data_IF_059791513783
#
_entry.id   IF_059791513783
#
_cell.length_a   1.000
_cell.length_b   1.000
_cell.length_c   1.000
_cell.angle_alpha   90.00
_cell.angle_beta   90.00
_cell.angle_gamma   90.00
#
_symmetry.space_group_name_H-M   'P 1'
#
loop_
_entity.id
_entity.type
_entity.pdbx_description
1 polymer ?
#
# COMPACT_ATOMS: atom_id res chain seq x y z
N UNK A 1 -19.13 -20.67 -10.48
CA UNK A 1 -19.92 -21.47 -10.03
C UNK A 1 -21.26 -20.71 -10.35
N UNK A 2 -22.38 -21.32 -9.51
CA UNK A 2 -23.35 -20.79 -9.44
C UNK A 2 -24.11 -19.83 -8.77
N UNK A 3 -23.56 -19.83 -7.81
CA UNK A 3 -23.36 -18.59 -6.50
C UNK A 3 -22.74 -17.10 -7.05
N UNK A 4 -21.83 -17.36 -7.66
CA UNK A 4 -21.05 -16.32 -8.30
C UNK A 4 -21.67 -15.56 -9.54
N UNK A 5 -22.10 -16.34 -10.63
CA UNK A 5 -23.03 -15.81 -11.45
C UNK A 5 -24.07 -15.55 -11.26
N UNK A 6 -25.11 -15.58 -9.81
CA UNK A 6 -26.39 -14.89 -9.01
C UNK A 6 -25.89 -14.07 -9.32
N UNK A 7 -24.80 -13.89 -7.93
CA UNK A 7 -24.28 -12.31 -7.43
C UNK A 7 -23.44 -11.36 -8.74
N UNK A 8 -23.35 -11.42 -9.71
CA UNK A 8 -23.00 -11.27 -11.02
C UNK A 8 -23.98 -10.70 -11.67
N UNK A 9 -24.89 -10.93 -11.69
CA UNK A 9 -26.86 -10.53 -12.16
C UNK A 9 -27.76 -10.32 -11.44
N UNK A 10 -27.64 -10.32 -10.08
CA UNK A 10 -28.91 -9.93 -9.15
C UNK A 10 -28.24 -8.54 -8.30
N UNK A 11 -27.07 -8.26 -8.34
CA UNK A 11 -26.73 -7.13 -7.64
C UNK A 11 -27.08 -5.69 -9.32
N UNK A 12 -27.20 -4.68 -8.44
CA UNK A 12 -26.84 -3.56 -9.32
C UNK A 12 -25.33 -3.53 -9.69
N UNK A 13 -24.79 -3.70 -10.77
CA UNK A 13 -23.50 -3.37 -11.24
C UNK A 13 -22.47 -4.83 -10.64
N UNK A 14 -23.65 -5.92 -10.28
CA UNK A 14 -22.41 -7.32 -9.85
C UNK A 14 -21.53 -7.81 -10.15
N UNK A 15 -21.49 -6.99 -12.01
CA UNK A 15 -20.32 -7.31 -12.66
C UNK A 15 -19.33 -6.81 -12.13
N UNK A 16 -19.16 -5.03 -12.03
CA UNK A 16 -18.44 -4.28 -11.65
C UNK A 16 -17.88 -4.84 -10.21
N UNK A 17 -18.20 -5.10 -9.35
CA UNK A 17 -18.06 -5.82 -8.23
C UNK A 17 -16.91 -6.85 -8.43
N UNK A 18 -17.60 -8.03 -9.66
CA UNK A 18 -17.23 -9.40 -9.38
C UNK A 18 -15.88 -9.65 -9.82
N UNK A 19 -15.29 -8.35 -10.75
CA UNK A 19 -14.77 -8.73 -11.74
C UNK A 19 -13.51 -7.09 -12.05
N UNK A 20 -13.73 -6.85 -10.65
CA UNK A 20 -13.07 -4.83 -10.33
C UNK A 20 -11.71 -5.72 -10.00
N UNK A 21 -11.00 -6.62 -9.71
CA UNK A 21 -9.74 -6.85 -9.45
C UNK A 21 -8.75 -8.01 -10.25
N UNK A 22 -9.81 -8.69 -11.08
CA UNK A 22 -9.35 -9.98 -11.93
C UNK A 22 -8.64 -9.47 -13.25
N UNK A 23 -8.34 -8.30 -13.61
CA UNK A 23 -7.15 -7.80 -14.40
C UNK A 23 -6.41 -6.62 -14.13
N UNK A 24 -6.78 -6.31 -13.15
CA UNK A 24 -5.47 -4.86 -12.37
C UNK A 24 -4.31 -5.33 -12.21
N UNK A 25 -3.39 -4.62 -12.86
CA UNK A 25 -2.00 -4.67 -12.05
C UNK A 25 -1.37 -4.50 -10.51
N UNK A 26 -0.55 -4.88 -9.79
CA UNK A 26 -0.33 -4.34 -8.77
C UNK A 26 -0.46 -2.88 -8.64
N UNK A 27 0.53 -2.43 -9.57
CA UNK A 27 0.54 -1.05 -10.13
C UNK A 27 -0.62 0.29 -9.98
N UNK A 28 -2.08 -0.61 -10.83
CA UNK A 28 -2.63 0.22 -10.68
C UNK A 28 -3.39 0.07 -9.64
N UNK A 29 -3.39 -1.24 -9.06
CA UNK A 29 -4.29 -0.75 -7.55
C UNK A 29 -3.39 -0.08 -6.61
N UNK A 30 -2.32 0.31 -6.61
CA UNK A 30 -1.50 0.98 -6.09
C UNK A 30 -1.88 2.40 -5.99
N UNK A 31 -1.97 2.96 -7.57
CA UNK A 31 -2.53 4.31 -8.20
C UNK A 31 -3.60 4.66 -7.28
N UNK A 32 -4.59 3.61 -7.87
CA UNK A 32 -5.96 3.64 -7.79
C UNK A 32 -6.39 4.31 -5.54
N UNK A 33 -5.70 2.94 -4.89
CA UNK A 33 -5.99 3.60 -3.47
C UNK A 33 -5.23 4.21 -2.99
N UNK A 34 -4.21 4.91 -3.71
CA UNK A 34 -3.12 6.17 -3.14
C UNK A 34 -3.74 7.36 -3.92
N UNK A 35 -5.09 7.49 -4.57
CA UNK A 35 -5.86 8.48 -5.31
C UNK A 35 -6.99 8.54 -4.39
N UNK A 36 -7.67 7.63 -3.85
CA UNK A 36 -8.49 7.34 -2.38
C UNK A 36 -8.15 7.63 -1.12
N UNK A 37 -6.37 7.95 -0.87
CA UNK A 37 -6.06 7.83 0.38
C UNK A 37 -5.85 9.45 1.03
N UNK A 38 -5.93 9.70 2.29
CA UNK A 38 -4.93 11.05 2.21
C UNK A 38 -4.08 10.50 3.56
N UNK A 39 -3.42 11.64 3.61
CA UNK A 39 -1.90 11.66 4.65
C UNK A 39 -2.22 11.12 6.28
N UNK A 40 -3.49 10.88 6.50
CA UNK A 40 -3.93 10.26 7.42
C UNK A 40 -4.35 8.50 7.40
N UNK A 41 -4.81 8.33 6.12
CA UNK A 41 -5.23 6.92 5.73
C UNK A 41 -4.14 6.04 5.57
N UNK A 42 -3.84 4.88 6.38
CA UNK A 42 -2.46 4.70 5.76
C UNK A 42 -2.71 3.74 5.04
N UNK A 43 -2.12 2.73 3.98
CA UNK A 43 -2.31 1.74 3.02
C UNK A 43 -1.45 0.99 3.37
N UNK A 44 -2.21 -0.27 3.71
CA UNK A 44 -1.39 -1.77 4.07
C UNK A 44 -1.60 -2.60 2.96
N UNK A 45 -0.96 -3.25 2.89
CA UNK A 45 -0.28 -4.51 1.69
C UNK A 45 -0.14 -5.72 2.38
N UNK A 46 -1.23 -6.45 1.54
CA UNK A 46 -0.96 -7.92 1.73
C UNK A 46 -0.27 -8.85 1.00
N UNK A 47 0.66 -9.26 1.03
CA UNK A 47 1.69 -9.86 -0.14
C UNK A 47 1.29 -11.32 -0.15
N UNK A 48 0.93 -11.57 -1.44
CA UNK A 48 0.90 -12.77 -1.93
C UNK A 48 1.96 -13.26 -3.19
N UNK A 49 2.55 -14.19 -3.17
CA UNK A 49 3.85 -14.19 -4.07
C UNK A 49 3.74 -14.07 -5.59
N UNK A 50 5.01 -13.27 -5.68
CA UNK A 50 5.07 -12.73 -6.92
C UNK A 50 4.93 -11.05 -7.23
N UNK A 51 4.74 -10.30 -5.98
CA UNK A 51 4.32 -9.16 -6.18
C UNK A 51 5.53 -8.29 -4.83
N UNK A 52 6.33 -6.88 -5.59
CA UNK A 52 7.16 -6.47 -5.03
C UNK A 52 6.54 -4.65 -4.66
N UNK A 53 6.11 -4.95 -3.41
CA UNK A 53 5.28 -3.53 -3.25
C UNK A 53 6.21 -2.37 -3.02
N UNK A 54 8.03 -2.70 -2.50
CA UNK A 54 8.40 -1.79 -2.12
C UNK A 54 9.37 -1.21 -3.43
N UNK A 55 9.48 -1.65 -4.35
CA UNK A 55 10.38 -1.55 -5.73
C UNK A 55 8.52 -0.46 -6.58
N UNK A 56 7.26 -1.24 -6.44
CA UNK A 56 6.37 -0.40 -6.98
C UNK A 56 6.19 1.10 -6.30
N UNK A 57 5.96 0.92 -5.40
CA UNK A 57 6.02 1.95 -3.98
C UNK A 57 6.91 3.29 -4.32
N UNK A 58 8.53 2.56 -4.70
CA UNK A 58 9.78 3.18 -4.31
C UNK A 58 9.13 4.20 -5.90
N UNK A 59 9.01 3.38 -7.11
CA UNK A 59 9.19 3.46 -8.73
C UNK A 59 7.86 5.06 -8.36
N UNK A 60 6.71 4.44 -7.80
CA UNK A 60 5.80 5.95 -8.03
C UNK A 60 5.81 6.90 -7.65
N UNK A 61 6.71 6.71 -5.98
CA UNK A 61 6.92 7.88 -5.62
C UNK A 61 8.27 8.52 -6.04
N UNK A 62 8.93 7.99 -6.76
CA UNK A 62 9.84 9.40 -7.64
C UNK A 62 9.59 9.75 -8.80
N UNK A 63 8.61 9.05 -9.35
CA UNK A 63 7.54 9.83 -10.54
C UNK A 63 6.89 10.99 -10.31
N UNK A 64 5.76 10.47 -9.32
CA UNK A 64 4.45 11.28 -8.48
C UNK A 64 4.54 11.98 -7.99
N UNK A 65 5.57 12.26 -7.18
CA UNK A 65 5.89 12.73 -5.50
C UNK A 65 7.10 13.27 -5.36
N UNK A 66 8.05 13.03 -5.90
CA UNK A 66 9.67 13.21 -5.92
C UNK A 66 10.09 12.95 -4.83
N UNK A 67 9.53 11.36 -4.02
CA UNK A 67 10.42 10.65 -3.05
C UNK A 67 11.73 10.12 -3.30
N UNK A 68 12.41 10.79 -1.96
CA UNK A 68 13.49 10.21 -2.23
C UNK A 68 14.16 9.57 -0.54
N UNK A 69 14.46 8.36 -1.06
CA UNK A 69 14.84 7.64 0.22
C UNK A 69 15.94 8.54 1.20
N UNK A 70 15.70 8.59 2.14
CA UNK A 70 16.36 9.21 3.24
C UNK A 70 16.27 10.95 3.71
N UNK A 71 15.90 11.21 2.19
CA UNK A 71 15.26 12.56 2.74
C UNK A 71 13.80 12.80 3.09
N UNK A 72 12.88 12.47 2.05
CA UNK A 72 11.17 12.93 2.04
C UNK A 72 10.58 11.58 2.08
N UNK A 73 11.48 10.22 2.14
CA UNK A 73 10.38 8.70 2.11
C UNK A 73 11.90 7.90 2.59
N UNK A 74 11.10 7.09 3.91
CA UNK A 74 12.17 6.45 4.65
C UNK A 74 11.05 5.36 4.59
N UNK A 75 11.83 3.92 4.60
CA UNK A 75 11.98 2.41 4.49
C UNK A 75 12.22 1.95 5.54
N UNK A 76 11.32 1.25 6.42
CA UNK A 76 12.16 0.37 7.75
C UNK A 76 11.27 -0.87 7.67
N UNK A 77 12.59 -1.87 7.78
CA UNK A 77 11.90 -2.93 7.69
C UNK A 77 11.87 -3.42 9.19
N UNK A 78 10.91 -3.93 9.82
CA UNK A 78 10.71 -4.17 11.14
C UNK A 78 11.41 -5.53 11.51
N UNK A 79 11.93 -5.87 12.63
CA UNK A 79 12.29 -6.88 13.64
C UNK A 79 13.07 -6.43 15.02
N UNK A 80 13.72 -7.01 15.13
CA UNK A 80 13.93 -6.72 17.02
C UNK A 80 14.99 -5.09 17.10
N UNK A 81 14.57 -4.67 17.38
CA UNK A 81 15.11 -2.79 18.23
C UNK A 81 14.63 -1.91 16.97
N UNK A 82 13.76 -2.62 16.07
CA UNK A 82 13.29 -1.61 14.70
C UNK A 82 12.34 -0.49 15.48
N UNK A 83 11.72 -0.67 16.23
CA UNK A 83 10.37 -0.24 16.80
C UNK A 83 10.33 0.98 17.09
N UNK A 84 12.25 1.43 17.84
CA UNK A 84 12.65 2.37 18.25
C UNK A 84 12.87 3.96 17.04
N UNK A 85 13.43 2.78 15.62
CA UNK A 85 13.54 3.31 14.66
C UNK A 85 12.26 3.82 13.71
N UNK A 86 11.35 2.96 13.90
CA UNK A 86 10.23 3.42 13.00
C UNK A 86 9.77 4.45 13.62
N UNK A 87 9.33 4.72 14.91
CA UNK A 87 8.84 5.48 15.57
C UNK A 87 9.19 6.38 15.76
N UNK A 88 10.90 6.64 15.85
CA UNK A 88 11.32 8.02 15.34
C UNK A 88 10.99 8.98 13.86
N UNK A 89 11.15 8.16 13.04
CA UNK A 89 10.46 8.39 11.45
C UNK A 89 9.30 8.47 11.18
N UNK A 90 8.35 8.08 12.16
CA UNK A 90 7.18 7.82 12.19
C UNK A 90 6.64 9.98 12.85
N UNK A 91 7.31 10.14 13.66
CA UNK A 91 7.52 11.62 14.50
C UNK A 91 8.02 12.40 13.58
N UNK A 92 9.05 12.08 12.54
CA UNK A 92 9.39 13.34 11.60
C UNK A 92 8.71 13.18 10.56
N UNK A 93 7.82 12.32 10.07
CA UNK A 93 6.92 12.26 8.90
C UNK A 93 5.77 12.46 9.62
N UNK A 94 5.52 12.75 10.59
CA UNK A 94 3.91 13.60 10.68
C UNK A 94 4.27 14.92 11.06
N UNK A 95 5.54 15.31 11.07
CA UNK A 95 6.04 16.60 11.53
C UNK A 95 6.19 17.29 10.09
N UNK A 96 6.61 16.88 9.68
CA UNK A 96 7.49 17.12 7.99
C UNK A 96 7.22 17.23 7.18
N UNK A 97 6.38 15.98 6.81
CA UNK A 97 5.46 15.30 5.52
C UNK A 97 5.99 14.52 4.87
N UNK A 98 7.02 13.38 5.40
CA UNK A 98 7.37 12.70 5.01
C UNK A 98 6.97 11.35 4.94
N UNK A 99 7.06 10.01 3.87
CA UNK A 99 6.45 8.99 4.04
C UNK A 99 7.25 7.68 4.88
N UNK A 100 5.93 7.46 4.98
CA UNK A 100 7.55 5.87 6.21
C UNK A 100 6.64 4.58 5.02
N UNK A 101 7.32 3.65 5.30
CA UNK A 101 7.34 2.46 4.56
C UNK A 101 7.66 1.29 5.62
N UNK A 102 6.73 0.78 6.20
CA UNK A 102 6.80 -0.40 7.24
C UNK A 102 6.86 -1.58 6.51
N UNK A 103 8.02 -2.65 6.58
CA UNK A 103 7.60 -3.89 6.28
C UNK A 103 8.37 -4.51 6.99
N UNK A 104 7.73 -6.04 7.40
CA UNK A 104 7.74 -7.01 7.61
C UNK A 104 7.22 -6.56 9.31
N UNK A 105 6.32 -6.00 9.28
CA UNK A 105 5.01 -5.55 10.65
C UNK A 105 4.89 -7.08 10.91
N UNK A 106 4.22 -8.05 10.23
CA UNK A 106 3.29 -9.43 10.90
C UNK A 106 4.77 -9.50 11.95
N UNK A 107 6.04 -9.98 11.70
CA UNK A 107 7.06 -9.97 12.61
C UNK A 107 7.04 -9.30 14.13
N UNK A 108 6.63 -8.66 14.70
CA UNK A 108 6.53 -7.79 15.40
C UNK A 108 4.95 -8.26 16.32
N UNK A 109 5.42 -8.56 17.20
CA UNK A 109 4.62 -9.33 18.47
C UNK A 109 3.00 -8.17 18.58
#
# INVERSE_FOLDING_TARGET
>A
GAMAEWIRNLLPNGRDYMDCDGSASFRQILENSFEDSTSTTPIFFILSPGADPVKEVEAMGKTQMQLQLGTNYWNVAMGQGQDVIAMAKLDIGHREGHWVMLQNIHLMP
#
